data_IF_643900131974
#
_entry.id   IF_643900131974
#
_cell.length_a   1.000
_cell.length_b   1.000
_cell.length_c   1.000
_cell.angle_alpha   90.00
_cell.angle_beta   90.00
_cell.angle_gamma   90.00
#
_symmetry.space_group_name_H-M   'P 1'
#
loop_
_entity.id
_entity.type
_entity.pdbx_description
1 polymer ?
#
# COMPACT_ATOMS: atom_id res chain seq x y z
N UNK A 1 21.48 9.69 -24.02
CA UNK A 1 20.93 8.78 -23.17
C UNK A 1 19.31 8.89 -23.30
N UNK A 2 18.64 8.77 -24.63
CA UNK A 2 17.29 8.98 -24.67
C UNK A 2 16.57 7.48 -24.50
N UNK A 3 17.04 6.56 -25.30
CA UNK A 3 16.43 5.49 -24.75
C UNK A 3 15.80 4.48 -23.75
N UNK A 4 16.36 4.77 -22.80
CA UNK A 4 16.21 4.38 -21.22
C UNK A 4 14.47 4.90 -20.89
N UNK A 5 14.06 6.18 -20.96
CA UNK A 5 13.00 6.43 -20.64
C UNK A 5 11.85 6.15 -21.94
N UNK A 6 12.54 6.06 -22.89
CA UNK A 6 10.65 5.43 -23.72
C UNK A 6 11.29 4.26 -23.61
N UNK A 7 12.01 3.14 -23.28
CA UNK A 7 11.74 1.85 -22.77
C UNK A 7 11.02 1.92 -21.46
N UNK A 8 11.21 2.32 -20.72
CA UNK A 8 10.38 2.62 -18.89
C UNK A 8 8.81 3.04 -19.84
N UNK A 9 8.98 3.96 -20.51
CA UNK A 9 7.45 4.06 -20.95
C UNK A 9 6.22 3.44 -21.28
N UNK A 10 5.56 2.95 -19.65
CA UNK A 10 4.20 2.21 -20.11
C UNK A 10 3.48 2.21 -21.55
N UNK A 11 3.09 3.62 -21.86
CA UNK A 11 1.94 4.01 -22.62
C UNK A 11 2.59 3.91 -23.87
N UNK A 12 3.91 3.36 -24.55
CA UNK A 12 4.10 2.60 -25.79
C UNK A 12 4.19 1.43 -26.17
N UNK A 13 3.64 0.59 -24.86
CA UNK A 13 3.43 -0.93 -24.69
C UNK A 13 1.63 -0.91 -24.70
N UNK A 14 1.10 -0.35 -23.71
CA UNK A 14 -0.47 -0.32 -22.71
C UNK A 14 -0.95 0.83 -23.46
N UNK A 15 -1.96 1.13 -23.41
CA UNK A 15 -3.21 1.87 -23.20
C UNK A 15 -2.56 2.59 -22.46
N UNK A 16 -3.27 3.93 -22.36
CA UNK A 16 -3.45 4.48 -21.45
C UNK A 16 -4.56 4.36 -20.29
N UNK A 17 -5.57 3.55 -20.77
CA UNK A 17 -6.80 3.26 -19.95
C UNK A 17 -6.58 1.92 -19.55
N UNK A 18 -5.95 1.14 -19.91
CA UNK A 18 -5.83 -0.32 -19.37
C UNK A 18 -4.52 0.34 -18.40
N UNK A 19 -3.75 0.95 -18.16
CA UNK A 19 -2.55 0.75 -17.23
C UNK A 19 -3.24 1.58 -16.12
N UNK A 20 -4.37 2.59 -16.60
CA UNK A 20 -4.94 3.30 -15.18
C UNK A 20 -6.27 2.13 -14.58
N UNK A 21 -6.82 1.23 -15.36
CA UNK A 21 -7.38 0.12 -14.93
C UNK A 21 -6.61 -0.74 -14.17
N UNK A 22 -5.70 -0.83 -14.65
CA UNK A 22 -4.28 -1.67 -14.08
C UNK A 22 -3.95 -1.06 -12.45
N UNK A 23 -3.87 -0.10 -12.81
CA UNK A 23 -3.25 0.32 -10.97
C UNK A 23 -4.10 0.82 -10.15
N UNK A 24 -5.68 1.04 -10.41
CA UNK A 24 -6.93 0.97 -10.23
C UNK A 24 -7.19 -0.03 -9.53
N UNK A 25 -7.35 -1.20 -10.09
CA UNK A 25 -8.05 -2.35 -9.63
C UNK A 25 -6.37 -2.82 -7.82
N UNK A 26 -5.48 -2.54 -8.25
CA UNK A 26 -4.18 -2.60 -7.39
C UNK A 26 -4.25 -2.17 -6.16
N UNK A 27 -5.16 -0.95 -6.27
CA UNK A 27 -4.72 0.07 -5.59
C UNK A 27 -6.16 -0.11 -4.43
N UNK A 28 -6.92 -0.34 -5.14
CA UNK A 28 -8.63 -1.31 -4.87
C UNK A 28 -8.00 -2.28 -3.82
N UNK A 29 -7.33 -3.08 -4.88
CA UNK A 29 -7.55 -4.43 -3.70
C UNK A 29 -6.12 -4.61 -2.86
N UNK A 30 -5.23 -3.63 -2.70
CA UNK A 30 -4.47 -3.40 -1.49
C UNK A 30 -4.76 -2.61 -0.26
N UNK A 31 -5.40 -1.76 -0.60
CA UNK A 31 -5.37 -0.46 0.13
C UNK A 31 -7.41 -0.75 0.49
N UNK A 32 -8.62 -0.79 -0.12
CA UNK A 32 -9.38 -1.40 0.10
C UNK A 32 -10.08 -2.82 0.65
N UNK A 33 -9.66 -3.54 -0.03
CA UNK A 33 -10.25 -4.77 0.12
C UNK A 33 -9.48 -5.97 1.54
N UNK A 34 -10.34 -6.94 1.79
CA UNK A 34 -9.58 -7.82 2.98
C UNK A 34 -7.76 -7.76 2.96
N UNK A 35 -7.06 -7.83 2.02
CA UNK A 35 -5.87 -7.34 1.62
C UNK A 35 -5.15 -6.58 2.12
N UNK A 36 -5.68 -5.63 2.56
CA UNK A 36 -5.60 -4.24 3.50
C UNK A 36 -5.48 -4.70 4.75
N UNK A 37 -6.48 -5.37 5.38
CA UNK A 37 -6.38 -5.25 6.59
C UNK A 37 -5.10 -6.88 6.72
N UNK A 38 -5.35 -7.70 6.12
CA UNK A 38 -4.43 -8.66 6.50
C UNK A 38 -2.90 -8.04 6.31
N UNK A 39 -2.38 -6.84 5.54
CA UNK A 39 -1.61 -6.76 5.51
C UNK A 39 -1.31 -5.70 6.80
N UNK A 40 -2.00 -5.19 7.40
CA UNK A 40 -1.97 -4.07 8.31
C UNK A 40 -2.09 -4.67 10.05
N UNK A 41 -2.45 -6.42 10.15
CA UNK A 41 -2.61 -7.00 10.79
C UNK A 41 -1.07 -7.78 11.24
N UNK A 42 -0.63 -7.84 9.41
CA UNK A 42 0.59 -8.60 9.84
C UNK A 42 1.71 -7.28 10.16
N UNK A 43 1.63 -6.34 9.52
CA UNK A 43 2.55 -5.10 10.09
C UNK A 43 2.47 -4.34 11.70
N UNK A 44 1.22 -5.08 12.17
CA UNK A 44 0.92 -5.01 13.98
C UNK A 44 2.01 -6.00 14.25
N UNK A 45 1.92 -6.92 13.90
CA UNK A 45 2.57 -8.21 14.46
C UNK A 45 4.39 -8.48 14.16
N UNK A 46 4.26 -7.13 13.10
CA UNK A 46 5.71 -6.69 12.67
C UNK A 46 6.52 -5.64 13.94
N UNK A 47 5.13 -4.99 14.07
CA UNK A 47 5.66 -3.70 15.11
C UNK A 47 6.13 -4.19 16.10
N UNK A 48 5.24 -4.86 17.13
CA UNK A 48 5.33 -6.06 17.99
C UNK A 48 6.36 -6.65 18.16
N UNK A 49 6.86 -7.39 17.16
CA UNK A 49 7.75 -8.35 16.97
C UNK A 49 9.55 -7.63 17.39
N UNK A 50 9.45 -6.43 16.33
CA UNK A 50 11.20 -5.64 15.81
C UNK A 50 10.45 -5.02 17.23
N UNK A 51 9.99 -4.18 18.09
CA UNK A 51 9.57 -3.59 19.15
C UNK A 51 9.93 -4.16 20.58
N UNK A 52 9.46 -4.97 20.49
CA UNK A 52 9.64 -6.18 21.73
C UNK A 52 10.64 -6.85 22.18
N UNK A 53 10.66 -7.99 20.92
CA UNK A 53 11.69 -9.11 20.54
C UNK A 53 12.85 -8.31 20.35
N UNK A 54 12.77 -7.64 19.01
CA UNK A 54 14.51 -7.19 19.21
C UNK A 54 14.46 -5.75 19.70
N UNK A 55 14.05 -5.45 20.00
CA UNK A 55 14.28 -3.99 21.04
C UNK A 55 14.69 -3.10 20.61
N UNK A 56 14.51 -3.44 18.97
CA UNK A 56 14.52 -2.06 17.85
C UNK A 56 13.50 -0.85 18.01
N UNK A 57 12.74 -0.24 19.30
CA UNK A 57 12.19 0.69 19.11
C UNK A 57 11.57 1.53 17.91
N UNK A 58 12.72 1.99 17.11
CA UNK A 58 12.33 3.35 15.94
C UNK A 58 11.79 2.35 15.13
N UNK A 59 12.26 0.86 14.71
CA UNK A 59 11.69 0.00 13.51
C UNK A 59 10.16 -0.30 13.73
N UNK A 60 9.86 -0.81 15.04
CA UNK A 60 8.77 -1.14 15.53
C UNK A 60 7.71 0.21 15.23
N UNK A 61 8.16 1.21 16.06
CA UNK A 61 7.47 2.68 15.78
C UNK A 61 6.81 2.85 14.27
N UNK A 62 8.28 2.62 13.47
CA UNK A 62 7.69 2.94 11.88
C UNK A 62 6.48 1.90 11.30
N UNK A 63 6.64 0.50 12.12
CA UNK A 63 5.67 -0.45 11.61
C UNK A 63 4.65 0.11 11.84
N UNK A 64 4.37 0.54 13.63
CA UNK A 64 2.89 0.83 14.05
C UNK A 64 2.72 1.84 13.75
N UNK A 65 3.38 3.17 12.90
CA UNK A 65 2.67 3.81 12.16
C UNK A 65 2.05 3.68 10.62
N UNK A 66 2.89 2.82 10.09
CA UNK A 66 2.59 2.00 8.76
C UNK A 66 1.25 1.28 9.10
N UNK A 67 1.04 0.59 10.10
CA UNK A 67 -0.63 -0.40 10.46
C UNK A 67 -1.11 1.15 10.64
N UNK A 68 -1.28 2.14 11.60
CA UNK A 68 -2.02 2.94 11.76
C UNK A 68 -2.50 3.62 9.99
N UNK A 69 -1.57 3.65 9.26
CA UNK A 69 -2.01 4.33 8.10
C UNK A 69 -2.78 3.47 6.94
N UNK A 70 -2.51 1.94 6.91
CA UNK A 70 -3.40 1.07 6.61
C UNK A 70 -4.63 0.74 7.23
N UNK A 71 -4.34 0.16 8.03
CA UNK A 71 -5.83 0.55 8.73
C UNK A 71 -6.90 1.36 8.84
N UNK A 72 -6.70 2.65 8.69
CA UNK A 72 -7.49 3.89 8.62
C UNK A 72 -7.88 3.53 7.28
N UNK A 73 -7.05 3.70 6.14
CA UNK A 73 -7.00 3.97 4.66
C UNK A 73 -8.31 3.32 4.58
N UNK A 74 -8.82 2.16 4.89
CA UNK A 74 -9.78 1.62 4.26
C UNK A 74 -11.07 2.31 4.98
N UNK A 75 -10.60 2.67 6.48
CA UNK A 75 -12.39 3.30 7.09
C UNK A 75 -12.31 4.96 6.65
N UNK A 76 -11.23 5.74 6.30
CA UNK A 76 -11.22 6.67 5.31
C UNK A 76 -12.07 6.80 4.39
N UNK A 77 -11.72 5.80 3.17
CA UNK A 77 -12.19 5.58 1.79
C UNK A 77 -13.23 5.21 2.19
N UNK A 78 -13.86 4.15 2.75
CA UNK A 78 -15.45 4.02 3.18
C UNK A 78 -16.38 5.43 3.55
N UNK A 79 -15.39 6.03 4.74
CA UNK A 79 -16.18 7.56 4.54
C UNK A 79 -16.18 8.55 3.80
N UNK A 80 -15.52 8.63 2.97
CA UNK A 80 -15.65 9.72 1.98
C UNK A 80 -16.49 8.94 0.10
N UNK A 81 -16.36 7.30 0.22
CA UNK A 81 -17.56 6.42 -0.62
C UNK A 81 -18.98 6.32 -0.13
N UNK A 82 -18.92 6.75 1.30
CA UNK A 82 -20.56 6.56 1.34
C UNK A 82 -21.32 8.20 1.19
N UNK A 83 -22.14 8.63 0.25
CA UNK A 83 -22.55 9.27 -0.40
C UNK A 83 -23.16 8.74 -1.60
#
# INVERSE_FOLDING_TARGET
MENLIDYLNPLSYITLEEYLAWWNWVFTTLFQGVVAQVLAVTCLGFAFWYGAYKQRLAIGIVFYALTILLAYVTSVTRFFGGG
#
